data_IF_063515829063
#
_entry.id   IF_063515829063
#
_cell.length_a   1.000
_cell.length_b   1.000
_cell.length_c   1.000
_cell.angle_alpha   90.00
_cell.angle_beta   90.00
_cell.angle_gamma   90.00
#
_symmetry.space_group_name_H-M   'P 1'
#
loop_
_entity.id
_entity.type
_entity.pdbx_description
1 polymer ?
#
# COMPACT_ATOMS: atom_id res chain seq x y z
N UNK A 1 -34.61 53.21 -9.80
CA UNK A 1 -34.68 51.72 -9.69
C UNK A 1 -33.39 50.97 -10.44
N UNK A 2 -32.55 51.30 -10.92
CA UNK A 2 -31.14 50.99 -11.73
C UNK A 2 -30.23 50.65 -10.18
N UNK A 3 -30.43 51.78 -9.57
CA UNK A 3 -29.22 51.62 -8.28
C UNK A 3 -29.27 50.25 -7.58
N UNK A 4 -30.82 49.96 -7.39
CA UNK A 4 -30.87 49.15 -6.23
C UNK A 4 -30.49 47.52 -7.02
N UNK A 5 -31.17 47.25 -8.22
CA UNK A 5 -30.28 46.34 -9.37
C UNK A 5 -29.40 45.88 -9.41
N UNK A 6 -27.86 47.06 -9.35
CA UNK A 6 -26.78 46.70 -9.15
C UNK A 6 -26.34 46.28 -7.78
N UNK A 7 -26.68 46.86 -6.88
CA UNK A 7 -26.37 46.37 -5.49
C UNK A 7 -26.93 45.00 -5.24
N UNK A 8 -28.00 44.58 -5.91
CA UNK A 8 -28.50 43.10 -5.95
C UNK A 8 -27.15 42.03 -6.68
N UNK A 9 -26.71 42.07 -7.70
CA UNK A 9 -25.98 41.56 -8.76
C UNK A 9 -24.75 41.82 -7.76
N UNK A 10 -23.79 43.03 -7.68
CA UNK A 10 -23.04 42.44 -6.87
C UNK A 10 -22.75 41.32 -5.52
N UNK A 11 -24.17 41.39 -4.73
CA UNK A 11 -24.16 40.48 -3.52
C UNK A 11 -23.98 38.96 -4.08
N UNK A 12 -24.64 38.84 -5.16
CA UNK A 12 -24.64 37.54 -5.92
C UNK A 12 -23.58 36.91 -6.74
N UNK A 13 -22.59 37.94 -7.34
CA UNK A 13 -21.19 37.55 -7.96
C UNK A 13 -20.42 37.40 -6.72
N UNK A 14 -20.35 38.04 -5.16
CA UNK A 14 -19.53 38.29 -4.07
C UNK A 14 -19.90 36.56 -3.56
N UNK A 15 -20.92 36.32 -3.61
CA UNK A 15 -21.20 35.31 -3.02
C UNK A 15 -20.70 34.20 -3.47
N UNK A 16 -21.03 33.82 -4.66
CA UNK A 16 -20.35 32.80 -5.62
C UNK A 16 -18.89 33.02 -5.98
N UNK A 17 -18.41 34.17 -5.80
CA UNK A 17 -16.67 33.74 -6.04
C UNK A 17 -16.41 33.54 -4.34
N UNK A 18 -16.81 33.99 -3.36
CA UNK A 18 -16.16 33.25 -1.91
C UNK A 18 -16.62 31.63 -1.99
N UNK A 19 -17.85 31.39 -2.54
CA UNK A 19 -18.03 29.55 -2.48
C UNK A 19 -16.90 29.21 -3.65
N UNK A 20 -16.41 29.88 -4.85
CA UNK A 20 -15.49 28.91 -5.31
C UNK A 20 -13.82 29.37 -4.88
N UNK A 21 -13.71 29.65 -3.58
CA UNK A 21 -12.66 30.00 -3.21
C UNK A 21 -12.59 28.75 -2.09
N UNK A 22 -13.41 28.45 -1.45
CA UNK A 22 -13.76 27.00 -0.79
C UNK A 22 -13.28 26.03 -1.33
N UNK A 23 -13.39 25.63 -2.81
CA UNK A 23 -13.27 24.28 -3.07
C UNK A 23 -11.99 23.89 -3.30
N UNK A 24 -10.81 24.90 -3.55
CA UNK A 24 -9.64 24.21 -4.17
C UNK A 24 -8.60 23.89 -2.63
N UNK A 25 -9.46 23.39 -1.42
CA UNK A 25 -9.00 22.53 -0.80
C UNK A 25 -7.70 21.20 -1.36
N UNK A 26 -7.22 21.73 -1.59
CA UNK A 26 -6.46 20.39 -2.60
C UNK A 26 -6.21 19.59 -1.38
N UNK A 27 -6.26 17.96 -1.92
CA UNK A 27 -6.34 17.26 -1.16
C UNK A 27 -4.31 17.04 -1.68
N UNK A 28 -3.78 17.80 -0.50
CA UNK A 28 -2.33 17.56 -0.48
C UNK A 28 -1.94 15.68 0.05
N UNK A 29 -1.46 15.16 -1.11
CA UNK A 29 -1.72 13.67 -0.14
C UNK A 29 -0.15 13.66 0.16
N UNK A 30 -0.08 13.67 1.48
CA UNK A 30 1.02 13.67 2.22
C UNK A 30 1.89 12.56 1.78
N UNK A 31 2.80 12.70 0.75
CA UNK A 31 4.23 11.67 0.82
C UNK A 31 4.48 11.61 1.79
N UNK A 32 4.47 10.80 2.53
CA UNK A 32 5.30 9.97 3.64
C UNK A 32 6.65 10.99 3.48
N UNK A 33 6.79 11.59 4.57
CA UNK A 33 7.90 12.81 3.99
C UNK A 33 9.35 11.75 4.51
N UNK A 34 10.30 11.26 3.48
CA UNK A 34 11.17 10.60 4.40
C UNK A 34 11.62 11.96 5.84
N UNK A 35 12.47 11.08 7.01
CA UNK A 35 13.02 11.72 8.03
C UNK A 35 14.31 12.71 7.23
N UNK A 36 14.26 13.69 7.11
CA UNK A 36 14.97 14.91 6.78
C UNK A 36 15.74 15.34 7.77
N UNK A 37 17.18 14.71 8.51
CA UNK A 37 18.08 15.53 8.94
C UNK A 37 19.02 16.24 8.37
N UNK A 38 19.62 17.48 9.55
CA UNK A 38 20.66 18.02 8.26
C UNK A 38 21.79 17.37 8.52
N UNK A 39 22.59 17.59 7.97
CA UNK A 39 23.70 16.67 7.21
C UNK A 39 24.95 17.86 7.87
N UNK A 40 25.05 18.44 9.02
CA UNK A 40 25.83 19.85 9.56
C UNK A 40 26.13 18.65 11.17
N UNK A 41 27.19 18.46 11.87
CA UNK A 41 27.46 17.60 12.38
C UNK A 41 26.96 18.31 13.70
N UNK A 42 26.21 17.41 14.31
CA UNK A 42 25.33 17.82 15.73
C UNK A 42 26.52 17.31 17.21
N UNK A 43 27.07 18.33 17.54
CA UNK A 43 27.65 18.74 18.40
C UNK A 43 27.09 18.46 20.02
N UNK A 44 27.65 17.13 20.67
CA UNK A 44 26.92 16.91 21.75
C UNK A 44 27.76 16.43 23.10
N UNK A 45 27.63 17.32 24.09
CA UNK A 45 28.74 16.69 25.12
C UNK A 45 28.12 16.65 26.47
N UNK A 46 27.88 15.98 26.96
CA UNK A 46 27.59 15.70 28.04
C UNK A 46 28.59 15.18 29.79
N UNK A 47 28.40 15.73 30.95
CA UNK A 47 29.19 15.02 31.58
C UNK A 47 28.62 13.52 32.47
N UNK A 48 27.21 13.36 32.53
CA UNK A 48 26.30 11.87 32.71
C UNK A 48 24.99 12.98 32.77
N UNK A 49 24.07 11.91 31.24
CA UNK A 49 22.95 12.64 31.34
C UNK A 49 22.01 11.08 31.10
N UNK A 50 20.81 10.80 31.38
CA UNK A 50 20.00 10.02 31.34
C UNK A 50 19.73 9.41 29.47
N UNK A 51 19.90 8.15 29.30
CA UNK A 51 19.54 8.34 27.71
C UNK A 51 18.37 8.78 26.96
N UNK A 52 17.31 8.16 27.77
CA UNK A 52 16.31 8.75 27.40
C UNK A 52 15.91 10.25 27.48
N UNK A 53 16.18 11.05 28.35
CA UNK A 53 16.44 12.57 28.45
C UNK A 53 17.63 13.09 27.51
N UNK A 54 18.53 12.13 26.97
CA UNK A 54 19.32 13.17 25.64
C UNK A 54 18.85 12.83 24.51
N UNK A 55 17.92 11.10 24.40
CA UNK A 55 17.23 11.77 23.00
C UNK A 55 16.13 11.99 22.80
N UNK A 56 15.45 12.45 24.07
CA UNK A 56 14.52 13.60 23.72
C UNK A 56 14.86 15.06 23.72
N UNK A 57 16.05 15.51 23.98
CA UNK A 57 16.93 16.58 23.84
C UNK A 57 17.42 16.88 22.31
N UNK A 58 17.86 15.75 21.66
CA UNK A 58 17.81 15.63 20.34
C UNK A 58 16.65 15.87 19.56
N UNK A 59 15.63 15.07 19.81
CA UNK A 59 14.33 15.36 18.98
C UNK A 59 14.17 16.81 19.36
N UNK A 60 13.96 17.37 20.23
CA UNK A 60 14.05 18.95 20.46
C UNK A 60 14.78 19.81 20.00
N UNK A 61 16.09 19.80 20.09
CA UNK A 61 16.83 20.34 19.38
C UNK A 61 16.92 20.11 17.21
N UNK A 62 16.11 18.95 16.81
CA UNK A 62 16.35 19.41 15.42
C UNK A 62 14.62 19.21 14.94
N UNK A 63 13.73 19.68 16.01
CA UNK A 63 12.46 19.79 15.91
C UNK A 63 11.75 18.59 15.31
N UNK A 64 11.85 17.26 15.67
CA UNK A 64 11.46 16.01 15.42
C UNK A 64 10.92 15.51 16.57
N UNK A 65 9.58 14.96 16.31
CA UNK A 65 9.08 14.19 17.65
C UNK A 65 9.87 12.70 17.55
N UNK A 66 9.74 12.81 18.72
CA UNK A 66 10.42 11.19 19.25
C UNK A 66 9.34 10.72 20.74
N UNK A 67 9.36 9.18 20.39
CA UNK A 67 8.73 8.27 21.26
C UNK A 67 9.61 7.41 21.76
N UNK A 68 9.79 7.63 23.04
CA UNK A 68 10.67 6.47 23.66
C UNK A 68 10.41 5.25 24.11
N UNK A 69 10.58 4.19 24.03
CA UNK A 69 10.43 3.03 24.77
C UNK A 69 10.28 3.05 26.02
N UNK A 70 9.41 2.82 27.22
CA UNK A 70 10.09 2.67 28.85
C UNK A 70 11.42 1.37 28.99
N UNK A 71 11.74 0.57 27.66
CA UNK A 71 12.88 -0.02 28.32
C UNK A 71 14.44 0.14 27.56
N UNK A 72 13.92 1.62 27.36
CA UNK A 72 15.20 2.53 26.68
C UNK A 72 16.00 2.93 27.91
N UNK A 73 16.90 2.43 28.24
CA UNK A 73 17.80 3.00 29.41
C UNK A 73 19.16 2.55 29.31
N UNK A 74 19.79 3.63 30.21
CA UNK A 74 21.05 3.98 30.10
C UNK A 74 21.48 5.47 30.80
N UNK A 75 23.03 5.57 30.29
CA UNK A 75 23.49 7.07 30.90
C UNK A 75 24.86 6.91 29.70
N UNK A 76 24.72 8.40 29.39
CA UNK A 76 25.51 8.75 28.26
C UNK A 76 26.45 9.60 29.23
N UNK A 77 27.67 9.34 28.75
CA UNK A 77 29.13 9.95 29.31
C UNK A 77 30.18 10.40 28.74
N UNK A 78 30.45 11.77 28.82
CA UNK A 78 31.78 12.46 28.44
C UNK A 78 30.95 13.03 26.35
N UNK A 79 31.76 13.23 25.97
CA UNK A 79 31.70 13.85 24.39
C UNK A 79 31.69 12.89 23.62
N UNK A 80 30.38 12.86 22.50
CA UNK A 80 30.22 12.11 21.71
C UNK A 80 30.69 12.62 20.74
N UNK A 81 31.78 11.90 19.63
CA UNK A 81 32.00 12.55 18.26
C UNK A 81 31.24 13.45 17.37
N UNK A 82 31.66 14.49 16.80
CA UNK A 82 30.65 15.11 16.20
C UNK A 82 30.46 14.68 14.70
N UNK A 83 29.40 14.14 14.99
CA UNK A 83 28.15 13.33 13.75
C UNK A 83 27.04 13.91 13.09
N UNK A 84 26.83 13.58 11.72
CA UNK A 84 25.30 13.73 11.47
C UNK A 84 24.16 13.62 11.92
N UNK A 85 23.39 14.18 12.05
CA UNK A 85 22.14 13.80 13.30
C UNK A 85 21.82 12.14 13.28
N UNK A 86 22.05 11.65 12.02
CA UNK A 86 21.79 10.42 11.56
C UNK A 86 22.71 9.57 12.01
N UNK A 87 23.90 9.59 11.90
CA UNK A 87 24.63 8.82 12.51
C UNK A 87 25.06 8.93 13.83
N UNK A 88 24.45 10.14 14.57
CA UNK A 88 24.63 10.41 16.04
C UNK A 88 23.61 9.15 16.38
N UNK A 89 22.29 9.32 15.84
CA UNK A 89 20.90 8.30 16.33
C UNK A 89 21.50 6.93 16.35
N UNK A 90 22.52 6.17 14.99
CA UNK A 90 22.79 4.84 15.04
C UNK A 90 23.79 4.92 15.58
N UNK A 91 24.98 5.94 15.97
CA UNK A 91 25.77 5.57 16.92
C UNK A 91 25.28 5.23 18.57
N UNK A 92 23.97 5.99 18.83
CA UNK A 92 23.71 5.74 20.09
C UNK A 92 22.59 4.10 19.96
N UNK A 93 21.88 4.24 18.64
CA UNK A 93 21.87 2.88 19.34
C UNK A 93 22.25 1.55 18.51
N UNK A 94 23.69 1.86 18.36
CA UNK A 94 24.09 0.43 18.34
C UNK A 94 25.38 0.76 19.45
N UNK A 95 25.51 1.52 20.17
CA UNK A 95 26.32 1.66 21.89
C UNK A 95 25.29 1.54 22.80
N UNK A 96 24.01 1.57 23.17
CA UNK A 96 22.68 1.02 23.86
C UNK A 96 22.20 0.08 23.23
N UNK A 97 21.94 -1.05 22.51
CA UNK A 97 21.36 -1.87 22.24
C UNK A 97 19.76 -1.66 21.71
N UNK A 98 20.18 -0.57 21.09
CA UNK A 98 18.64 0.70 20.35
C UNK A 98 18.25 0.10 19.34
N UNK A 99 17.16 0.04 18.73
CA UNK A 99 16.62 -0.02 17.82
C UNK A 99 15.72 1.44 17.26
N UNK A 100 15.59 1.75 16.16
CA UNK A 100 14.62 3.61 16.22
C UNK A 100 14.02 2.84 14.14
N UNK A 101 13.08 3.79 14.35
CA UNK A 101 11.73 3.66 13.03
C UNK A 101 11.56 5.05 12.79
N UNK A 102 11.09 5.33 11.81
CA UNK A 102 10.33 6.76 11.21
C UNK A 102 9.01 6.29 10.66
N UNK A 103 8.15 6.76 10.93
CA UNK A 103 6.66 6.41 10.92
C UNK A 103 6.77 7.84 9.83
N UNK A 104 7.19 8.61 9.24
CA UNK A 104 6.57 9.79 9.03
C UNK A 104 6.51 10.68 9.08
N UNK A 105 6.17 10.76 10.86
CA UNK A 105 5.70 11.38 11.67
C UNK A 105 6.90 11.68 13.51
N UNK A 106 6.81 10.60 13.63
CA UNK A 106 7.28 10.15 14.67
C UNK A 106 8.60 9.33 14.56
N UNK A 107 9.80 9.43 15.64
CA UNK A 107 10.81 8.48 15.63
C UNK A 107 10.76 7.82 16.66
N UNK A 108 10.18 6.79 16.54
CA UNK A 108 10.22 5.53 17.60
C UNK A 108 11.40 4.84 17.84
N UNK A 109 11.97 4.73 19.27
CA UNK A 109 13.05 4.08 19.64
C UNK A 109 12.57 3.30 20.67
N UNK A 110 13.32 2.17 20.18
CA UNK A 110 13.19 0.85 21.44
C UNK A 110 14.20 -0.05 21.35
N UNK A 111 14.19 -0.90 22.39
CA UNK A 111 14.87 -1.56 22.85
C UNK A 111 15.40 -3.08 21.77
N UNK A 112 16.34 -3.48 21.44
CA UNK A 112 16.69 -4.38 20.83
C UNK A 112 16.04 -5.80 20.80
N UNK A 113 15.94 -5.55 22.57
CA UNK A 113 15.17 -6.83 23.18
C UNK A 113 13.52 -6.60 22.82
N UNK A 114 13.22 -5.61 22.30
CA UNK A 114 11.15 -5.53 21.82
C UNK A 114 11.24 -5.71 20.46
N UNK A 115 12.05 -6.13 19.67
CA UNK A 115 12.18 -6.94 18.43
C UNK A 115 11.11 -8.10 18.33
N UNK A 116 10.46 -7.63 17.49
CA UNK A 116 8.91 -8.52 17.32
C UNK A 116 9.03 -9.12 15.74
N UNK A 117 9.37 -10.73 15.99
CA UNK A 117 8.89 -11.71 14.56
C UNK A 117 7.52 -11.61 14.17
N UNK A 118 6.80 -11.26 12.64
CA UNK A 118 5.26 -11.62 13.05
C UNK A 118 5.58 -12.27 11.50
N UNK A 119 4.10 -13.21 11.40
CA UNK A 119 4.45 -14.09 10.08
C UNK A 119 2.99 -13.55 9.22
N UNK A 120 3.16 -13.33 7.67
CA UNK A 120 1.67 -13.26 7.27
C UNK A 120 1.43 -13.85 6.38
N UNK A 121 0.26 -14.60 6.10
CA UNK A 121 0.06 -15.26 4.87
C UNK A 121 -0.73 -14.75 3.67
N UNK A 122 -0.14 -14.98 2.92
CA UNK A 122 -0.17 -14.00 1.79
C UNK A 122 -1.32 -15.45 0.21
N UNK A 123 -2.57 -15.23 1.05
CA UNK A 123 -3.13 -15.81 -0.21
C UNK A 123 -4.13 -15.36 -0.93
N UNK A 124 -4.22 -13.92 -1.06
CA UNK A 124 -5.26 -13.18 -2.24
C UNK A 124 -4.13 -12.09 -3.25
N UNK A 125 -3.02 -11.74 -2.85
CA UNK A 125 -2.33 -10.89 -3.84
C UNK A 125 -0.87 -11.66 -3.31
N UNK A 126 0.19 -11.08 -4.45
CA UNK A 126 1.51 -11.46 -4.41
C UNK A 126 2.25 -10.52 -3.25
N UNK A 127 3.35 -10.96 -2.97
CA UNK A 127 4.25 -10.58 -2.18
C UNK A 127 5.15 -9.10 -2.84
N UNK A 128 4.78 -9.39 -4.01
CA UNK A 128 6.31 -7.86 -4.87
C UNK A 128 4.78 -7.02 -4.69
N UNK A 129 3.54 -6.95 -4.91
CA UNK A 129 2.11 -6.07 -4.66
C UNK A 129 2.30 -5.64 -3.45
N UNK A 130 2.30 -6.47 -2.60
CA UNK A 130 2.07 -5.66 -1.11
C UNK A 130 3.23 -5.10 -0.71
N UNK A 131 4.78 -5.12 -1.34
CA UNK A 131 5.79 -4.75 -0.73
C UNK A 131 5.96 -3.11 -1.76
N UNK A 132 5.56 -3.43 -3.02
CA UNK A 132 5.13 -1.87 -3.45
C UNK A 132 4.20 -0.87 -3.06
N UNK A 133 3.24 -1.62 -2.48
CA UNK A 133 2.14 -0.68 -1.47
C UNK A 133 2.98 -0.29 -0.54
N UNK A 134 3.58 -1.22 0.14
CA UNK A 134 4.80 0.07 1.25
C UNK A 134 5.70 0.34 1.33
N UNK A 135 5.97 0.46 0.21
CA UNK A 135 7.47 1.39 -0.58
C UNK A 135 6.46 2.97 -0.81
N UNK A 136 5.82 2.71 -1.44
CA UNK A 136 4.50 3.58 -1.70
C UNK A 136 3.90 4.49 -0.40
N UNK A 137 3.74 4.28 0.26
CA UNK A 137 3.51 4.58 1.89
C UNK A 137 4.94 4.88 2.65
N UNK A 138 5.90 4.94 2.23
CA UNK A 138 6.96 4.79 3.18
C UNK A 138 7.08 4.20 4.11
N UNK A 139 6.65 3.02 4.18
CA UNK A 139 6.73 2.68 5.26
C UNK A 139 7.83 0.95 5.24
N UNK A 140 8.33 1.16 4.48
CA UNK A 140 9.08 0.07 3.91
C UNK A 140 10.82 0.38 4.73
N UNK A 141 11.72 -0.42 5.25
CA UNK A 141 13.01 0.13 5.92
C UNK A 141 13.81 -1.15 5.55
N UNK A 142 14.84 -1.31 4.57
CA UNK A 142 15.70 -1.61 4.61
C UNK A 142 17.06 -2.54 5.76
N UNK A 143 16.92 -1.45 6.87
CA UNK A 143 17.25 -2.11 7.94
C UNK A 143 16.94 -3.28 8.85
N UNK A 144 15.04 -3.62 8.40
CA UNK A 144 14.24 -4.79 9.11
C UNK A 144 13.98 -5.75 7.69
N UNK A 145 14.26 -7.07 8.43
CA UNK A 145 13.30 -7.90 7.49
C UNK A 145 12.04 -8.09 7.24
N UNK A 146 12.10 -8.39 5.83
CA UNK A 146 10.50 -8.36 5.47
C UNK A 146 11.22 -9.64 4.08
N UNK A 147 10.97 -10.91 4.47
CA UNK A 147 11.55 -12.35 3.52
C UNK A 147 10.10 -13.27 3.37
N UNK A 148 9.67 -13.41 2.01
CA UNK A 148 9.27 -14.28 2.01
C UNK A 148 9.69 -16.04 1.97
N UNK A 149 8.62 -16.20 2.74
CA UNK A 149 9.12 -18.21 2.42
C UNK A 149 8.76 -18.53 0.87
N UNK A 150 9.89 -19.55 0.39
CA UNK A 150 9.69 -20.31 -0.72
C UNK A 150 8.77 -20.68 -0.77
N UNK A 151 7.58 -20.95 -1.86
CA UNK A 151 6.21 -21.50 -2.51
C UNK A 151 5.24 -21.90 -1.12
N UNK A 152 5.19 -21.08 0.19
CA UNK A 152 4.13 -21.34 1.18
C UNK A 152 3.37 -19.91 1.44
N UNK A 153 3.35 -19.35 0.59
CA UNK A 153 2.68 -18.02 0.69
C UNK A 153 2.80 -17.24 1.84
N UNK A 154 3.74 -17.67 2.79
CA UNK A 154 4.24 -16.85 3.85
C UNK A 154 5.38 -16.07 3.69
N UNK A 155 5.01 -14.59 5.11
CA UNK A 155 6.06 -13.40 4.76
C UNK A 155 6.48 -13.72 6.14
N UNK A 156 7.56 -13.77 6.49
CA UNK A 156 8.52 -13.24 7.82
C UNK A 156 8.57 -11.74 7.78
N UNK A 157 8.06 -11.23 8.76
CA UNK A 157 8.61 -9.65 9.17
C UNK A 157 8.76 -9.30 10.40
N UNK A 158 10.71 -9.24 10.72
CA UNK A 158 10.86 -8.53 11.59
C UNK A 158 11.39 -7.21 11.85
N UNK A 159 10.86 -6.54 13.14
CA UNK A 159 11.87 -5.65 13.26
C UNK A 159 11.06 -4.67 14.53
N UNK A 160 11.18 -3.63 15.12
CA UNK A 160 10.61 -2.75 16.16
C UNK A 160 8.96 -2.83 15.80
N UNK A 161 8.41 -2.29 17.38
CA UNK A 161 7.37 -2.74 17.33
C UNK A 161 6.30 -1.75 16.54
N UNK A 162 6.67 -0.94 16.14
CA UNK A 162 5.74 0.53 15.59
C UNK A 162 6.05 -0.16 14.17
N UNK A 163 7.17 -0.95 13.49
CA UNK A 163 7.55 -1.17 12.00
C UNK A 163 6.70 -1.97 11.89
N UNK A 164 6.69 -3.10 12.77
CA UNK A 164 5.92 -4.17 12.22
C UNK A 164 4.42 -4.24 12.16
N UNK A 165 3.77 -3.08 13.08
CA UNK A 165 2.01 -3.24 13.51
C UNK A 165 1.88 -2.04 11.98
N UNK A 166 2.60 -1.55 11.53
CA UNK A 166 2.62 -0.58 10.56
C UNK A 166 2.35 -1.47 9.18
N UNK A 167 3.27 -2.53 9.30
CA UNK A 167 3.36 -3.41 8.16
C UNK A 167 1.91 -4.88 8.39
N UNK A 168 1.85 -4.75 9.43
CA UNK A 168 0.53 -5.45 9.59
C UNK A 168 -0.73 -4.84 9.48
N UNK A 169 -1.03 -3.36 9.80
CA UNK A 169 -1.95 -2.67 9.36
C UNK A 169 -2.48 -2.74 8.07
N UNK A 170 -0.85 -2.50 7.22
CA UNK A 170 -1.20 -2.30 5.61
C UNK A 170 -1.41 -3.74 4.81
N UNK A 171 -1.01 -4.83 5.81
CA UNK A 171 -1.59 -6.03 5.49
C UNK A 171 -2.69 -6.21 5.20
N UNK A 172 -3.35 -6.22 6.74
CA UNK A 172 -4.90 -6.07 6.83
C UNK A 172 -6.15 -5.68 6.22
N UNK A 173 -5.15 -3.87 6.00
CA UNK A 173 -6.21 -3.14 4.60
C UNK A 173 -6.24 -3.59 2.98
N UNK A 174 -4.67 -4.09 2.35
CA UNK A 174 -4.88 -4.88 1.35
C UNK A 174 -6.18 -6.07 1.24
N UNK A 175 -5.85 -7.01 2.86
CA UNK A 175 -6.47 -7.97 2.46
C UNK A 175 -8.04 -7.37 2.48
N UNK A 176 -8.66 -6.52 3.20
CA UNK A 176 -10.10 -6.37 3.41
C UNK A 176 -10.32 -5.79 1.97
N UNK A 177 -9.54 -4.60 0.99
CA UNK A 177 -10.04 -4.38 -0.07
C UNK A 177 -9.59 -5.37 -0.87
N UNK A 178 -9.10 -6.75 -0.88
CA UNK A 178 -9.15 -7.51 -2.01
C UNK A 178 -10.37 -8.64 -1.47
N UNK A 179 -11.19 -8.35 -0.76
CA UNK A 179 -12.49 -9.07 -0.14
C UNK A 179 -13.12 -8.48 -0.57
N UNK A 180 -13.30 -6.92 -0.65
CA UNK A 180 -14.11 -6.18 -1.36
C UNK A 180 -14.66 -5.94 -2.28
N UNK A 181 -13.47 -6.06 -3.47
CA UNK A 181 -13.69 -6.30 -4.81
C UNK A 181 -14.16 -7.35 -4.84
N UNK A 182 -15.77 -7.36 -5.57
CA UNK A 182 -16.55 -8.07 -6.45
C UNK A 182 -15.26 -9.22 -7.34
N UNK A 183 -15.75 -10.43 -7.12
CA UNK A 183 -14.91 -11.03 -8.22
C UNK A 183 -15.74 -10.46 -9.43
N UNK A 184 -15.69 -9.94 -10.47
CA UNK A 184 -16.27 -9.41 -11.52
C UNK A 184 -15.66 -11.01 -12.41
N UNK A 185 -16.35 -12.02 -12.51
CA UNK A 185 -16.09 -13.18 -13.45
C UNK A 185 -16.06 -12.36 -14.67
N UNK A 186 -14.34 -12.69 -15.09
CA UNK A 186 -14.09 -11.88 -16.44
C UNK A 186 -15.13 -13.33 -17.54
N UNK A 187 -16.04 -12.72 -17.89
CA UNK A 187 -17.05 -13.30 -18.58
C UNK A 187 -15.95 -12.86 -20.16
N UNK A 188 -15.68 -14.06 -20.36
CA UNK A 188 -15.12 -13.93 -21.98
C UNK A 188 -15.42 -13.13 -22.45
N UNK A 189 -15.28 -12.07 -22.94
CA UNK A 189 -15.71 -11.61 -24.31
C UNK A 189 -17.23 -12.63 -25.08
N UNK A 190 -18.21 -11.98 -24.45
CA UNK A 190 -19.35 -12.99 -25.64
C UNK A 190 -19.28 -12.40 -26.86
N UNK A 191 -18.41 -13.42 -27.42
CA UNK A 191 -18.53 -14.02 -29.05
C UNK A 191 -20.11 -13.75 -29.65
N UNK A 192 -20.50 -12.51 -29.79
CA UNK A 192 -22.08 -12.30 -30.32
C UNK A 192 -21.92 -13.11 -32.08
N UNK A 193 -22.20 -14.22 -32.18
CA UNK A 193 -22.45 -15.03 -33.65
C UNK A 193 -23.70 -14.64 -33.83
N UNK A 194 -24.01 -13.82 -35.34
CA UNK A 194 -25.06 -13.70 -35.34
C UNK A 194 -25.59 -14.64 -36.58
N UNK A 195 -25.98 -15.46 -37.01
CA UNK A 195 -26.43 -16.34 -37.93
C UNK A 195 -27.67 -15.95 -38.83
N UNK A 196 -27.20 -15.16 -39.95
CA UNK A 196 -28.29 -14.72 -40.64
C UNK A 196 -28.46 -15.66 -41.80
N UNK A 197 -29.61 -15.92 -42.26
CA UNK A 197 -30.59 -17.05 -43.58
C UNK A 197 -31.21 -15.92 -44.31
N UNK A 198 -30.70 -15.64 -45.67
CA UNK A 198 -31.28 -15.36 -46.88
C UNK A 198 -31.58 -16.45 -47.81
N UNK A 199 -32.81 -16.68 -48.01
CA UNK A 199 -32.81 -18.02 -48.71
C UNK A 199 -31.99 -19.21 -48.59
N UNK A 200 -31.22 -19.84 -49.46
CA UNK A 200 -30.59 -21.05 -48.89
C UNK A 200 -28.96 -20.74 -48.97
N UNK A 201 -28.78 -19.10 -48.65
CA UNK A 201 -27.64 -18.87 -48.06
C UNK A 201 -27.38 -18.15 -46.68
N UNK A 202 -26.54 -19.01 -45.85
CA UNK A 202 -26.29 -18.74 -44.54
C UNK A 202 -24.83 -17.87 -44.61
N UNK A 203 -24.92 -16.70 -43.87
CA UNK A 203 -23.90 -15.46 -43.47
C UNK A 203 -23.53 -15.37 -41.83
N UNK A 204 -22.56 -16.13 -41.53
CA UNK A 204 -21.94 -15.85 -40.35
C UNK A 204 -21.49 -14.79 -40.29
N UNK A 205 -21.81 -13.65 -38.92
CA UNK A 205 -21.06 -12.29 -39.01
C UNK A 205 -20.86 -12.49 -36.92
N UNK A 206 -19.77 -12.71 -36.59
CA UNK A 206 -18.50 -12.26 -35.55
C UNK A 206 -18.55 -10.69 -35.20
N UNK A 207 -18.76 -10.41 -34.35
CA UNK A 207 -18.69 -9.71 -33.64
C UNK A 207 -19.00 -7.98 -34.63
N UNK A 208 -20.11 -7.99 -35.26
CA UNK A 208 -20.63 -7.45 -36.34
C UNK A 208 -19.49 -7.33 -37.92
N UNK A 209 -18.63 -8.36 -37.76
CA UNK A 209 -18.28 -8.54 -39.10
C UNK A 209 -18.84 -9.74 -39.80
N UNK A 210 -18.68 -9.68 -41.09
CA UNK A 210 -18.69 -11.06 -41.98
C UNK A 210 -18.24 -11.61 -42.13
N UNK A 211 -18.12 -13.02 -41.21
CA UNK A 211 -16.63 -14.42 -41.16
C UNK A 211 -17.19 -15.29 -41.99
N UNK A 212 -15.87 -16.32 -42.06
CA UNK A 212 -15.98 -17.17 -43.05
C UNK A 212 -16.89 -18.69 -41.72
N UNK A 213 -17.77 -19.48 -42.16
CA UNK A 213 -18.30 -20.76 -41.40
C UNK A 213 -17.10 -21.55 -40.76
N UNK A 214 -17.68 -21.37 -39.32
CA UNK A 214 -16.81 -22.20 -38.68
C UNK A 214 -16.37 -23.93 -38.99
N UNK A 215 -14.96 -24.02 -38.72
CA UNK A 215 -14.65 -25.43 -39.09
C UNK A 215 -15.63 -26.35 -38.68
N UNK A 216 -16.34 -27.56 -39.57
CA UNK A 216 -16.88 -28.55 -39.49
C UNK A 216 -16.81 -29.42 -38.36
N UNK A 217 -15.87 -29.03 -37.07
CA UNK A 217 -16.08 -30.25 -35.80
C UNK A 217 -17.25 -30.54 -35.11
N UNK A 218 -18.30 -30.81 -35.77
CA UNK A 218 -19.57 -31.00 -34.84
C UNK A 218 -18.92 -32.97 -35.29
N UNK A 219 -18.83 -33.61 -33.95
CA UNK A 219 -19.58 -35.35 -34.56
C UNK A 219 -20.75 -35.08 -34.72
N UNK A 220 -21.41 -35.72 -36.31
CA UNK A 220 -22.29 -36.65 -36.53
C UNK A 220 -22.55 -37.32 -35.56
N UNK A 221 -23.76 -37.55 -35.05
CA UNK A 221 -24.51 -38.33 -34.45
C UNK A 221 -24.78 -39.01 -35.13
N UNK A 222 -24.98 -39.97 -35.71
CA UNK A 222 -25.43 -41.46 -36.81
C UNK A 222 -26.17 -41.69 -35.95
N UNK A 223 -27.67 -41.59 -36.24
CA UNK A 223 -28.80 -41.74 -36.10
C UNK A 223 -29.16 -43.09 -36.47
N UNK A 224 -28.23 -44.08 -36.25
CA UNK A 224 -28.81 -45.60 -36.65
C UNK A 224 -30.11 -46.10 -35.81
N UNK A 225 -31.38 -46.01 -36.71
CA UNK A 225 -32.64 -46.65 -36.67
C UNK A 225 -32.11 -48.04 -36.46
N UNK A 226 -32.39 -48.64 -35.10
CA UNK A 226 -32.29 -50.14 -34.78
C UNK A 226 -34.15 -50.60 -35.31
N UNK A 227 -33.90 -51.59 -35.95
CA UNK A 227 -35.10 -52.31 -36.57
C UNK A 227 -34.79 -53.43 -35.34
N UNK A 228 -36.41 -53.26 -35.18
CA UNK A 228 -35.94 -55.24 -34.32
C UNK A 228 -36.34 -55.70 -34.50
N UNK A 229 -35.63 -57.00 -34.53
CA UNK A 229 -35.69 -58.48 -34.77
C UNK A 229 -36.71 -59.43 -33.67
N UNK A 230 -37.43 -60.17 -34.58
CA UNK A 230 -37.92 -61.12 -33.42
C UNK A 230 -37.77 -62.37 -33.26
N UNK A 231 -37.93 -63.26 -32.14
CA UNK A 231 -38.06 -64.34 -30.97
C UNK A 231 -36.91 -65.46 -32.23
N UNK A 232 -36.25 -66.27 -31.01
CA UNK A 232 -36.69 -67.55 -31.23
C UNK A 232 -36.06 -68.41 -30.09
N UNK A 233 -36.96 -68.73 -29.18
CA UNK A 233 -36.38 -70.27 -28.18
C UNK A 233 -35.61 -69.88 -26.74
#
# INVERSE_FOLDING_TARGET
MLRAFIRFVRLHVWRLLCTLFFFSAGIHGTLGAALFLPKEPYRYTVLDQDLSAALQQFGNNLNIRINISAEVKGRIRGSMPDLPPREFLDRLANLFGLQWYYDGLVVYVSATKELQTRMLVFNLFPFESFKGALDKLDISDDRYVMRPAPGDGLVLVSGPPRFTALVEEAFNGLVAKAQAQPLVPETPPRESVLILFRGSSTMFVRNGLPGAAPPSDVPQQDGTSGKPEPGHK
#
